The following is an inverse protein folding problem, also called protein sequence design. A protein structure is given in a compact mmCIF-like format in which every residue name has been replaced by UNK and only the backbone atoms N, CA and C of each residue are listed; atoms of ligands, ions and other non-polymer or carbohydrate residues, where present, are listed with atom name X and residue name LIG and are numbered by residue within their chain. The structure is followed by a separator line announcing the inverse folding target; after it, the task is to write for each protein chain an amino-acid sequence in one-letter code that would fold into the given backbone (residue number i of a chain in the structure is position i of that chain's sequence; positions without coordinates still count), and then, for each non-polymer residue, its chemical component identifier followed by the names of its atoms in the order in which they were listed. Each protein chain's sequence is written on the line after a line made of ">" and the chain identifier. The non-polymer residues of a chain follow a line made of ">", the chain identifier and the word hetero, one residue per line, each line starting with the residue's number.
data_IF_574023869692
#
_entry.id   IF_574023869692
#
_cell.length_a   1.000
_cell.length_b   1.000
_cell.length_c   1.000
_cell.angle_alpha   90.00
_cell.angle_beta   90.00
_cell.angle_gamma   90.00
#
_symmetry.space_group_name_H-M   'P 1'
#
loop_
_entity.id
_entity.type
_entity.pdbx_description
1 polymer ?
#
# COMPACT_ATOMS: atom_id res chain seq x y z
N UNK A 1 -8.53 3.37 -16.40
CA UNK A 1 -8.97 3.77 -15.81
C UNK A 1 -7.92 5.18 -14.62
N UNK A 2 -8.52 6.75 -14.38
CA UNK A 2 -7.82 7.57 -13.64
C UNK A 2 -7.70 7.21 -12.22
N UNK A 3 -6.92 7.22 -11.71
CA UNK A 3 -6.24 6.83 -9.85
C UNK A 3 -7.01 8.03 -9.33
N UNK A 4 -8.02 7.22 -8.23
CA UNK A 4 -8.62 8.22 -7.37
C UNK A 4 -8.09 8.13 -6.27
N UNK A 5 -7.06 9.35 -5.74
CA UNK A 5 -6.81 9.28 -4.15
C UNK A 5 -7.47 9.35 -3.23
N UNK A 6 -8.13 8.46 -2.95
CA UNK A 6 -9.18 8.29 -1.58
C UNK A 6 -8.41 8.67 -0.08
N UNK A 7 -8.52 9.65 -0.03
CA UNK A 7 -8.31 10.57 1.63
C UNK A 7 -9.53 10.29 2.72
N UNK A 8 -8.95 9.28 3.48
CA UNK A 8 -9.84 9.59 4.73
C UNK A 8 -11.61 8.96 4.72
N UNK A 9 -12.30 9.03 3.72
CA UNK A 9 -13.98 8.27 4.16
C UNK A 9 -13.40 7.20 4.02
N UNK A 10 -13.93 6.58 5.37
CA UNK A 10 -14.46 5.20 5.74
C UNK A 10 -15.40 4.23 5.19
N UNK A 11 -14.29 3.33 4.18
CA UNK A 11 -15.03 3.19 3.05
C UNK A 11 -15.64 1.72 4.08
N UNK A 12 -16.90 1.72 3.51
CA UNK A 12 -18.42 0.56 4.34
C UNK A 12 -18.05 -1.19 3.92
N UNK A 13 -17.00 -0.91 2.85
CA UNK A 13 -16.72 -1.85 1.86
C UNK A 13 -15.63 -2.17 1.14
N UNK A 14 -14.19 -1.86 2.81
CA UNK A 14 -13.02 -1.90 2.00
C UNK A 14 -12.32 -3.20 1.80
N UNK A 15 -13.18 -4.59 1.89
CA UNK A 15 -12.92 -5.37 2.15
C UNK A 15 -13.13 -5.52 -0.03
N UNK A 16 -13.89 -5.44 -0.50
CA UNK A 16 -14.44 -5.74 -1.71
C UNK A 16 -13.43 -5.17 -2.89
N UNK A 17 -12.67 -4.18 -2.17
CA UNK A 17 -11.58 -3.16 -2.60
C UNK A 17 -10.13 -3.57 -2.63
N UNK A 18 -9.65 -4.44 -1.13
CA UNK A 18 -8.69 -5.28 -0.79
C UNK A 18 -8.80 -6.16 -1.87
N UNK A 19 -9.52 -7.26 -2.22
CA UNK A 19 -9.76 -8.16 -2.96
C UNK A 19 -9.45 -8.03 -4.36
N UNK A 20 -10.15 -6.89 -4.76
CA UNK A 20 -9.56 -6.24 -6.26
C UNK A 20 -8.76 -5.12 -6.71
N UNK A 21 -7.82 -4.98 -5.50
CA UNK A 21 -6.87 -4.41 -5.37
C UNK A 21 -5.44 -5.00 -5.97
N UNK A 22 -4.57 -4.86 -6.29
CA UNK A 22 -3.22 -5.15 -7.21
C UNK A 22 -1.96 -4.64 -6.08
N UNK A 23 -2.53 -3.64 -5.45
CA UNK A 23 -1.44 -3.40 -4.90
C UNK A 23 -2.02 -2.43 -3.43
N UNK A 24 -1.42 -3.27 -2.10
CA UNK A 24 -1.21 -2.88 -0.77
C UNK A 24 -0.49 -1.17 -0.63
N UNK A 25 -1.25 -0.61 -0.30
CA UNK A 25 0.10 0.81 0.49
C UNK A 25 -0.80 1.51 1.62
N UNK A 26 0.44 1.13 2.59
CA UNK A 26 0.24 1.67 4.06
C UNK A 26 1.08 3.04 4.50
N UNK A 27 0.63 4.06 4.35
CA UNK A 27 1.12 4.96 5.09
C UNK A 27 1.26 5.05 6.37
N UNK A 28 2.69 4.92 6.81
CA UNK A 28 2.38 5.08 8.47
C UNK A 28 3.10 5.90 8.89
N UNK A 29 1.86 6.77 9.04
CA UNK A 29 2.45 8.28 10.30
C UNK A 29 1.83 8.00 11.66
N UNK A 30 1.74 9.21 12.57
CA UNK A 30 1.56 9.07 13.93
C UNK A 30 0.05 8.69 13.73
N UNK A 31 -0.23 8.11 14.76
CA UNK A 31 -1.82 7.40 15.42
C UNK A 31 -1.73 6.25 14.37
N UNK A 32 -1.11 5.70 13.05
CA UNK A 32 -1.56 4.35 12.17
C UNK A 32 -2.15 3.36 13.06
N UNK A 33 -0.82 2.95 13.94
CA UNK A 33 -1.36 1.60 15.14
C UNK A 33 -2.00 1.88 15.70
N UNK A 34 -2.52 2.84 15.91
CA UNK A 34 -4.04 3.46 16.47
C UNK A 34 -5.50 3.22 16.08
N UNK A 35 -5.23 3.09 14.77
CA UNK A 35 -6.69 3.13 14.10
C UNK A 35 -7.15 1.40 13.68
N UNK A 36 -7.82 1.21 14.28
CA UNK A 36 -8.07 -0.37 13.92
C UNK A 36 -8.58 -0.51 12.62
N UNK A 37 -8.50 0.23 11.79
CA UNK A 37 -9.31 -0.05 10.12
C UNK A 37 -7.48 -0.13 9.33
N UNK A 38 -6.87 0.36 9.87
CA UNK A 38 -5.08 0.42 8.93
C UNK A 38 -5.15 -0.79 9.77
N UNK A 39 -5.28 -1.12 11.01
CA UNK A 39 -4.67 -3.22 11.41
C UNK A 39 -5.21 -3.71 10.34
N UNK A 40 -6.47 -3.69 10.69
CA UNK A 40 -7.22 -4.84 9.99
C UNK A 40 -7.10 -4.86 8.53
N UNK A 41 -6.91 -3.62 8.09
CA UNK A 41 -6.45 -3.73 6.26
C UNK A 41 -5.31 -4.31 6.11
N UNK A 42 -4.22 -4.20 7.42
CA UNK A 42 -2.63 -4.32 6.96
C UNK A 42 -2.69 -5.86 7.09
N UNK A 43 -3.69 -6.64 8.27
CA UNK A 43 -3.46 -7.33 8.49
C UNK A 43 -4.52 -8.73 7.54
N UNK A 44 -4.67 -8.37 6.41
CA UNK A 44 -5.82 -8.61 5.33
C UNK A 44 -4.83 -8.89 4.01
N UNK A 45 -4.55 -7.31 4.12
CA UNK A 45 -3.42 -7.76 2.75
C UNK A 45 -2.22 -8.70 3.23
N UNK A 46 -2.05 -8.84 4.61
CA UNK A 46 -0.63 -9.96 5.13
C UNK A 46 -1.49 -11.30 4.48
N UNK A 47 -2.74 -11.62 5.18
CA UNK A 47 -3.46 -12.87 4.71
C UNK A 47 -3.65 -13.72 3.40
N UNK A 48 -3.71 -12.50 2.20
CA UNK A 48 -4.05 -12.67 1.17
C UNK A 48 -2.28 -12.27 0.20
N UNK A 49 -1.43 -12.26 1.16
CA UNK A 49 -0.44 -11.86 0.39
C UNK A 49 -0.44 -10.82 -0.54
N UNK A 50 -0.73 -9.61 -0.58
CA UNK A 50 -1.08 -8.61 -1.78
C UNK A 50 0.33 -7.98 -1.73
N UNK A 51 1.00 -8.20 -3.37
CA UNK A 51 1.95 -7.10 -3.05
C UNK A 51 2.04 -5.75 -2.01
N UNK A 52 3.14 -5.28 -1.81
CA UNK A 52 2.26 -4.08 -0.53
C UNK A 52 3.87 -3.13 -0.27
N UNK A 53 3.27 -1.49 -0.66
CA UNK A 53 4.32 -0.92 -0.30
C UNK A 53 4.10 -0.11 0.60
N UNK A 54 5.15 -0.06 1.48
CA UNK A 54 5.04 1.09 2.92
C UNK A 54 5.50 1.91 2.53
N UNK A 55 4.74 2.99 3.47
CA UNK A 55 5.49 4.69 2.79
C UNK A 55 5.37 5.30 4.45
N UNK A 56 6.50 5.28 5.65
CA UNK A 56 6.73 5.46 6.83
C UNK A 56 7.14 6.97 6.86
N UNK A 57 6.15 7.22 7.97
CA UNK A 57 7.35 8.85 8.44
C UNK A 57 8.44 9.13 9.48
N UNK A 58 9.68 9.90 8.91
CA UNK A 58 10.64 9.79 9.63
C UNK A 58 10.53 9.93 11.23
N UNK A 59 11.20 9.55 11.90
CA UNK A 59 11.05 9.96 13.81
C UNK A 59 9.34 9.05 13.86
N UNK A 60 8.69 8.19 13.63
CA UNK A 60 7.76 7.25 14.06
C UNK A 60 8.48 6.27 15.17
N UNK A 61 8.15 5.94 16.08
CA UNK A 61 9.07 4.88 17.06
C UNK A 61 7.82 4.16 16.96
N UNK A 62 6.71 4.16 16.39
CA UNK A 62 5.70 2.73 16.35
C UNK A 62 6.69 1.61 16.76
N UNK A 63 6.39 0.94 17.33
CA UNK A 63 6.50 -0.43 17.22
C UNK A 63 5.81 -1.72 16.02
N UNK A 64 6.41 -0.90 14.48
CA UNK A 64 6.61 -1.27 13.54
C UNK A 64 7.02 -2.84 12.87
N UNK A 65 8.08 -2.91 13.59
CA UNK A 65 8.31 -4.84 13.04
C UNK A 65 7.01 -5.99 13.20
N UNK A 66 6.54 -5.88 13.99
CA UNK A 66 5.87 -7.18 13.93
C UNK A 66 4.65 -7.26 13.26
N UNK A 67 3.73 -6.25 12.88
CA UNK A 67 2.86 -5.74 12.46
C UNK A 67 2.79 -6.07 10.71
N UNK A 68 3.85 -5.66 10.30
CA UNK A 68 4.44 -5.48 9.01
C UNK A 68 5.36 -7.05 8.28
N UNK A 69 6.11 -7.88 9.46
CA UNK A 69 6.33 -8.92 9.17
C UNK A 69 5.71 -9.63 8.40
N UNK A 70 5.91 -10.35 7.73
CA UNK A 70 5.30 -11.44 6.78
C UNK A 70 4.40 -10.50 5.85
N UNK A 71 4.12 -8.95 5.45
CA UNK A 71 4.08 -9.08 4.79
C UNK A 71 4.42 -9.07 3.29
N UNK A 72 3.82 -9.19 1.58
CA UNK A 72 4.71 -9.26 0.83
C UNK A 72 5.26 -8.38 0.04
N UNK A 73 6.59 -7.64 1.03
CA UNK A 73 6.97 -6.01 0.73
C UNK A 73 7.63 -5.93 -0.54
N UNK A 74 7.11 -5.28 -1.33
CA UNK A 74 7.95 -4.46 -2.52
C UNK A 74 8.65 -3.49 -2.70
N UNK A 75 8.47 -2.55 -1.68
CA UNK A 75 8.93 -1.45 -1.00
C UNK A 75 8.61 -0.69 0.09
N UNK A 76 9.82 -0.38 1.01
CA UNK A 76 9.34 0.86 1.70
C UNK A 76 9.58 2.19 1.31
N UNK A 77 9.19 3.22 1.71
CA UNK A 77 9.55 4.44 1.39
C UNK A 77 9.65 5.10 2.79
N UNK A 78 10.73 6.34 2.47
CA UNK A 78 10.75 7.04 4.10
C UNK A 78 10.65 8.53 3.71
N UNK A 79 9.18 9.12 4.22
CA UNK A 79 9.01 10.74 4.39
C UNK A 79 9.45 11.46 5.34
N UNK A 80 9.55 12.74 5.40
CA UNK A 80 9.47 14.06 6.42
C UNK A 80 8.63 14.77 6.01
N UNK A 81 8.30 15.62 6.44
CA UNK A 81 8.10 16.78 5.47
C UNK A 81 8.46 17.97 4.50
N UNK A 82 10.07 17.75 4.29
CA UNK A 82 10.87 18.40 3.89
C UNK A 82 10.48 17.88 2.65
N UNK A 83 10.46 16.26 2.33
CA UNK A 83 10.70 15.50 1.41
C UNK A 83 9.38 14.62 0.92
N UNK A 84 8.34 15.21 1.29
CA UNK A 84 7.00 13.98 1.21
C UNK A 84 6.21 14.63 -0.12
N UNK A 85 6.36 15.50 -0.99
CA UNK A 85 6.16 15.31 -1.92
C UNK A 85 7.06 14.56 -3.35
N UNK A 86 8.66 14.96 -2.91
CA UNK A 86 9.34 13.78 -4.11
C UNK A 86 8.82 12.54 -3.75
N UNK A 87 8.47 12.00 -2.18
CA UNK A 87 8.21 10.29 -1.99
C UNK A 87 7.13 10.04 -2.61
N UNK A 88 5.61 11.11 -2.52
CA UNK A 88 4.91 10.88 -3.39
C UNK A 88 5.08 10.75 -4.55
N UNK A 89 5.59 11.36 -4.90
CA UNK A 89 6.16 11.15 -6.64
C UNK A 89 6.53 9.36 -6.86
N UNK A 90 7.54 9.46 -6.05
CA UNK A 90 8.18 8.11 -5.83
C UNK A 90 6.83 6.68 -5.98
N UNK A 91 5.87 7.08 -5.30
CA UNK A 91 5.60 5.59 -5.27
C UNK A 91 4.07 6.11 -6.34
N UNK A 92 3.80 6.95 -6.70
CA UNK A 92 3.16 7.07 -8.29
C UNK A 92 3.96 6.92 -8.99
N UNK A 93 5.13 6.79 -9.33
CA UNK A 93 5.87 5.93 -10.26
C UNK A 93 5.79 4.50 -10.12
N UNK A 94 6.63 4.18 -8.98
CA UNK A 94 6.19 2.68 -8.66
C UNK A 94 5.11 2.04 -8.81
N UNK A 95 3.67 2.61 -8.33
CA UNK A 95 2.28 1.88 -8.67
C UNK A 95 2.43 1.86 -10.37
N UNK A 96 2.79 2.76 -11.04
CA UNK A 96 2.79 2.72 -12.73
C UNK A 96 3.65 1.84 -12.99
N UNK A 97 4.87 1.10 -12.39
CA UNK A 97 5.54 0.27 -13.20
C UNK A 97 4.93 -1.21 -13.02
N UNK A 98 4.31 -0.87 -11.67
CA UNK A 98 4.45 -2.48 -10.94
C UNK A 98 2.99 -2.99 -11.83
N UNK A 99 2.15 -1.96 -11.91
CA UNK A 99 0.88 -1.94 -12.38
C UNK A 99 0.99 -2.80 -14.47
N UNK A 100 2.27 -1.86 -15.08
CA UNK A 100 2.29 -2.06 -16.10
C UNK A 100 3.20 -3.99 -16.05
N UNK A 101 4.03 -4.47 -15.09
CA UNK A 101 4.31 -5.56 -15.05
C UNK A 101 3.62 -6.81 -14.96
N UNK A 102 1.82 -6.36 -14.20
CA UNK A 102 1.00 -7.13 -13.57
C UNK A 102 0.38 -7.19 -14.90
N UNK A 103 -0.05 -5.96 -15.68
CA UNK A 103 -0.79 -5.90 -17.05
C UNK A 103 -0.01 -6.78 -18.04
N UNK A 104 0.92 -7.26 -17.81
CA UNK A 104 2.26 -7.81 -18.78
C UNK A 104 2.00 -9.78 -18.53
N UNK A 105 1.82 -9.47 -17.53
CA UNK A 105 2.12 -11.02 -16.71
C UNK A 105 0.46 -11.74 -16.97
N UNK A 106 -0.55 -10.82 -16.61
CA UNK A 106 -2.03 -11.14 -17.11
C UNK A 106 -2.08 -10.98 -18.17
N UNK A 107 -1.74 -10.07 -18.94
CA UNK A 107 -2.06 -9.96 -20.33
C UNK A 107 -2.00 -10.69 -21.38
N UNK A 108 -1.10 -11.76 -21.03
CA UNK A 108 -0.16 -12.83 -21.95
C UNK A 108 -0.53 -14.46 -21.69
N UNK A 109 -1.78 -14.78 -20.81
CA UNK A 109 -2.54 -15.76 -20.69
C UNK A 109 -3.57 -15.82 -21.59
N UNK A 110 -4.38 -14.73 -22.56
CA UNK A 110 -5.23 -15.05 -23.29
C UNK A 110 -4.87 -15.15 -24.56
N UNK A 111 -3.30 -15.51 -25.22
CA UNK A 111 -3.28 -16.06 -26.14
C UNK A 111 -3.11 -17.57 -26.54
N UNK A 112 -4.19 -18.63 -26.24
CA UNK A 112 -3.63 -19.69 -26.91
C UNK A 112 -4.72 -20.34 -27.15
#
# INVERSE_FOLDING_TARGET
>A
MPYKLIEGEKIKDWRGYAESSIIYVAIVDEGFCDDMICLEQTLHAKSIKIPSILVIKEGINQTIPDLFDGLNLIMTLYYNDSNKEEVMKKLGEKLRETKIKLDKEFGRENET
#
